data_IF_924523694143
#
_entry.id   IF_924523694143
#
_cell.length_a   1.000
_cell.length_b   1.000
_cell.length_c   1.000
_cell.angle_alpha   90.00
_cell.angle_beta   90.00
_cell.angle_gamma   90.00
#
_symmetry.space_group_name_H-M   'P 1'
#
loop_
_entity.id
_entity.type
_entity.pdbx_description
1 polymer ?
#
# COMPACT_ATOMS: atom_id res chain seq x y z
N UNK A 1 11.61 -16.60 -46.08
CA UNK A 1 10.61 -15.47 -45.25
C UNK A 1 10.43 -16.36 -43.53
N UNK A 2 10.10 -17.48 -43.75
CA UNK A 2 9.43 -18.45 -42.34
C UNK A 2 10.35 -18.46 -41.33
N UNK A 3 11.36 -18.45 -41.40
CA UNK A 3 12.51 -18.61 -40.20
C UNK A 3 12.45 -17.26 -39.72
N UNK A 4 12.53 -15.96 -39.81
CA UNK A 4 12.77 -14.87 -39.70
C UNK A 4 11.06 -14.30 -39.03
N UNK A 5 10.09 -15.11 -39.32
CA UNK A 5 8.32 -14.90 -38.58
C UNK A 5 8.69 -15.85 -37.56
N UNK A 6 9.38 -16.69 -37.31
CA UNK A 6 9.72 -17.83 -36.30
C UNK A 6 10.36 -16.96 -34.54
N UNK A 7 11.33 -16.83 -35.65
CA UNK A 7 12.01 -15.36 -34.63
C UNK A 7 11.89 -14.32 -34.10
N UNK A 8 11.25 -13.93 -35.05
CA UNK A 8 9.96 -12.72 -34.31
C UNK A 8 8.99 -13.10 -33.34
N UNK A 9 8.34 -13.97 -33.38
CA UNK A 9 7.60 -14.43 -32.68
C UNK A 9 8.11 -15.00 -31.37
N UNK A 10 9.18 -15.80 -31.04
CA UNK A 10 9.62 -16.34 -30.15
C UNK A 10 9.60 -14.91 -28.84
N UNK A 11 10.53 -13.62 -30.11
CA UNK A 11 11.20 -12.81 -29.24
C UNK A 11 10.08 -12.27 -28.36
N UNK A 12 8.85 -12.06 -29.16
CA UNK A 12 7.59 -11.09 -28.51
C UNK A 12 7.21 -12.24 -27.49
N UNK A 13 6.85 -13.26 -27.55
CA UNK A 13 6.75 -14.26 -26.63
C UNK A 13 7.34 -14.06 -25.29
N UNK A 14 8.50 -14.19 -25.38
CA UNK A 14 10.13 -14.47 -24.20
C UNK A 14 9.48 -13.25 -23.92
N UNK A 15 9.30 -12.15 -24.15
CA UNK A 15 9.62 -10.70 -24.24
C UNK A 15 7.98 -10.23 -23.16
N UNK A 16 7.03 -11.25 -23.23
CA UNK A 16 5.85 -11.08 -22.48
C UNK A 16 6.01 -11.88 -21.00
N UNK A 17 6.43 -13.06 -21.37
CA UNK A 17 6.73 -13.95 -19.91
C UNK A 17 7.40 -13.22 -19.62
N UNK A 18 8.64 -12.40 -19.72
CA UNK A 18 9.51 -11.57 -18.71
C UNK A 18 8.36 -11.00 -17.95
N UNK A 19 8.20 -10.10 -18.79
CA UNK A 19 6.99 -8.66 -18.18
C UNK A 19 6.26 -9.22 -17.01
N UNK A 20 5.35 -10.34 -17.47
CA UNK A 20 4.78 -11.07 -16.43
C UNK A 20 5.18 -11.85 -15.51
N UNK A 21 6.72 -11.90 -15.51
CA UNK A 21 7.27 -12.67 -14.33
C UNK A 21 7.57 -11.43 -13.01
N UNK A 22 8.19 -10.19 -14.06
CA UNK A 22 8.45 -8.83 -13.56
C UNK A 22 7.35 -8.33 -12.46
N UNK A 23 6.43 -8.09 -13.27
CA UNK A 23 4.71 -7.70 -12.28
C UNK A 23 4.66 -8.84 -11.28
N UNK A 24 4.59 -10.21 -11.26
CA UNK A 24 3.97 -11.12 -10.42
C UNK A 24 4.67 -11.06 -9.56
N UNK A 25 6.29 -10.69 -9.40
CA UNK A 25 7.00 -10.71 -8.14
C UNK A 25 6.48 -9.28 -7.76
N UNK A 26 6.69 -8.35 -8.32
CA UNK A 26 6.21 -6.98 -7.57
C UNK A 26 4.83 -6.93 -6.73
N UNK A 27 3.77 -7.37 -7.27
CA UNK A 27 2.70 -7.53 -7.30
C UNK A 27 2.53 -8.76 -5.79
N UNK A 28 3.25 -9.60 -5.75
CA UNK A 28 3.53 -10.44 -4.40
C UNK A 28 3.93 -9.73 -2.97
N UNK A 29 4.96 -9.11 -3.43
CA UNK A 29 5.58 -8.02 -2.49
C UNK A 29 5.09 -7.10 -1.94
N UNK A 30 4.31 -6.55 -2.94
CA UNK A 30 3.01 -5.24 -2.52
C UNK A 30 1.66 -6.18 -1.71
N UNK A 31 1.23 -7.13 -2.39
CA UNK A 31 0.10 -7.71 -1.78
C UNK A 31 0.59 -8.80 0.02
N UNK A 32 2.03 -9.06 0.17
CA UNK A 32 2.33 -9.26 1.62
C UNK A 32 2.54 -8.42 2.09
N UNK A 33 2.75 -7.21 1.63
CA UNK A 33 3.16 -5.73 2.69
C UNK A 33 1.58 -5.66 2.78
N UNK A 34 0.82 -5.52 2.05
CA UNK A 34 -0.75 -5.42 2.60
C UNK A 34 -1.63 -6.22 3.63
N UNK A 35 -1.42 -7.34 3.73
CA UNK A 35 -1.92 -8.58 4.66
C UNK A 35 -1.23 -8.02 5.80
N UNK A 36 0.56 -7.70 6.02
CA UNK A 36 0.91 -7.32 7.23
C UNK A 36 0.25 -5.99 7.96
N UNK A 37 0.22 -5.05 6.49
CA UNK A 37 -0.78 -3.72 7.32
C UNK A 37 -1.99 -4.13 7.83
N UNK A 38 -2.99 -4.97 7.16
CA UNK A 38 -4.45 -5.46 7.96
C UNK A 38 -4.10 -5.80 9.02
N UNK A 39 -3.04 -6.59 9.66
CA UNK A 39 -2.83 -7.21 10.16
C UNK A 39 -2.63 -6.17 11.88
N UNK A 40 -1.69 -5.29 11.66
CA UNK A 40 -1.27 -4.17 12.50
C UNK A 40 -1.83 -2.50 11.90
N UNK A 41 -2.92 -2.46 11.51
CA UNK A 41 -3.28 -1.02 10.87
C UNK A 41 -2.98 0.01 12.04
N UNK A 42 -2.46 0.29 12.42
CA UNK A 42 -2.20 1.65 13.66
C UNK A 42 -0.75 1.77 13.65
N UNK A 43 0.16 0.92 13.08
CA UNK A 43 1.70 0.61 12.86
C UNK A 43 1.81 1.03 11.21
N UNK A 44 0.51 0.35 10.92
CA UNK A 44 0.59 0.31 9.00
C UNK A 44 1.03 1.71 8.43
N UNK A 45 1.72 1.48 7.40
CA UNK A 45 1.71 2.88 6.22
C UNK A 45 3.05 3.82 6.90
N UNK A 46 2.78 4.80 6.08
CA UNK A 46 3.59 5.94 6.48
C UNK A 46 3.08 6.95 7.07
N UNK A 47 3.49 7.59 8.72
CA UNK A 47 3.06 8.17 9.46
C UNK A 47 3.56 9.49 8.37
N UNK A 48 2.53 10.35 8.51
CA UNK A 48 3.43 12.16 8.35
C UNK A 48 3.97 13.00 9.22
N UNK A 49 5.47 12.98 9.07
CA UNK A 49 6.28 13.58 9.98
C UNK A 49 5.39 15.35 10.61
N UNK A 50 5.47 14.96 11.83
CA UNK A 50 4.74 15.88 12.93
C UNK A 50 3.31 15.36 12.97
N UNK A 51 2.90 14.32 12.30
CA UNK A 51 1.18 13.79 13.15
C UNK A 51 1.65 13.35 14.53
N UNK A 52 0.37 13.19 15.52
CA UNK A 52 0.70 13.22 16.88
C UNK A 52 0.48 11.26 16.76
N UNK A 53 1.38 11.18 17.77
CA UNK A 53 1.55 9.55 17.82
C UNK A 53 -0.07 8.93 18.28
N UNK A 54 -0.24 8.19 17.64
CA UNK A 54 -1.99 7.48 18.16
C UNK A 54 -1.96 6.54 18.93
N UNK A 55 -0.48 6.20 19.35
CA UNK A 55 0.14 4.68 20.56
C UNK A 55 -0.36 5.14 21.43
N UNK A 56 -0.84 6.14 22.22
CA UNK A 56 -1.05 6.12 23.53
C UNK A 56 -1.70 7.46 23.96
N UNK A 57 -2.77 7.55 24.56
CA UNK A 57 -3.57 9.18 24.59
C UNK A 57 -2.48 10.40 25.43
N UNK A 58 -1.18 9.56 26.21
CA UNK A 58 -0.44 10.64 26.88
C UNK A 58 0.83 11.00 26.02
N UNK A 59 0.91 10.17 25.02
CA UNK A 59 2.07 10.54 24.13
C UNK A 59 0.85 11.86 22.69
N UNK A 60 -0.63 11.50 22.41
CA UNK A 60 -1.21 12.11 21.64
C UNK A 60 -0.84 13.11 22.58
N UNK A 61 -1.72 13.97 23.58
CA UNK A 61 -1.49 15.04 24.36
C UNK A 61 -0.49 15.99 24.49
N UNK A 62 1.04 15.02 24.93
CA UNK A 62 2.13 15.63 25.23
C UNK A 62 2.59 16.26 23.32
N UNK A 63 2.31 15.77 22.13
CA UNK A 63 2.57 15.74 21.04
C UNK A 63 1.46 17.19 20.86
N UNK A 64 0.11 17.20 21.20
CA UNK A 64 -0.85 18.10 20.74
C UNK A 64 -0.15 19.61 21.56
N UNK A 65 0.46 19.08 22.62
CA UNK A 65 0.61 20.47 23.67
C UNK A 65 2.25 21.03 23.19
N UNK A 66 2.99 19.87 22.64
CA UNK A 66 4.32 20.42 22.17
C UNK A 66 4.01 21.17 20.61
N UNK A 67 2.84 20.73 19.86
CA UNK A 67 2.81 21.68 18.69
C UNK A 67 2.32 22.96 19.15
N UNK A 68 1.39 22.87 20.09
CA UNK A 68 0.42 24.58 20.80
C UNK A 68 1.57 25.02 20.99
N UNK A 69 2.82 24.45 21.70
CA UNK A 69 3.93 25.49 22.29
C UNK A 69 5.08 26.14 21.08
N UNK A 70 5.13 25.22 20.25
CA UNK A 70 6.01 25.71 18.63
C UNK A 70 4.99 26.76 17.88
N UNK A 71 3.70 26.89 17.99
CA UNK A 71 2.95 27.57 16.92
C UNK A 71 2.43 29.05 17.49
N UNK A 72 3.09 29.78 18.74
CA UNK A 72 2.96 30.69 19.54
C UNK A 72 3.67 31.96 19.21
N UNK A 73 4.29 32.15 18.06
CA UNK A 73 4.44 33.39 17.52
C UNK A 73 2.97 34.47 17.46
N UNK A 74 1.91 34.11 17.25
CA UNK A 74 0.94 34.66 16.23
C UNK A 74 -0.74 34.49 17.20
N UNK A 75 -0.68 35.46 18.14
CA UNK A 75 -1.77 35.95 19.29
C UNK A 75 -3.36 34.70 18.66
N UNK A 76 -3.31 33.74 19.08
CA UNK A 76 -4.52 33.06 19.47
C UNK A 76 -4.72 32.48 20.64
N UNK A 77 -5.35 32.17 21.66
CA UNK A 77 -6.11 31.81 22.60
C UNK A 77 -5.57 29.84 22.79
N UNK A 78 -4.52 29.52 23.16
CA UNK A 78 -4.31 28.55 22.85
C UNK A 78 -5.66 27.66 23.71
N UNK A 79 -6.44 27.54 22.80
CA UNK A 79 -7.86 26.28 23.31
C UNK A 79 -7.29 25.23 23.63
N UNK A 80 -6.76 24.86 24.63
CA UNK A 80 -7.06 23.67 25.70
C UNK A 80 -7.64 22.84 25.39
N UNK A 81 -8.64 21.87 24.50
CA UNK A 81 -9.69 21.43 25.12
C UNK A 81 -9.38 20.15 25.97
N UNK A 82 -10.93 20.45 26.99
CA UNK A 82 -11.21 19.85 28.29
C UNK A 82 -10.69 18.21 27.72
N UNK A 83 -10.06 17.12 28.77
CA UNK A 83 -9.59 16.08 28.96
C UNK A 83 -10.66 14.94 27.79
N UNK A 84 -11.77 15.23 28.35
CA UNK A 84 -12.93 14.48 27.57
C UNK A 84 -12.83 14.40 25.98
N UNK A 85 -12.73 15.90 25.78
CA UNK A 85 -12.67 16.31 24.19
C UNK A 85 -11.37 15.59 23.92
N UNK A 86 -10.26 16.06 24.28
CA UNK A 86 -9.27 15.01 23.93
C UNK A 86 -9.24 13.56 23.78
N UNK A 87 -9.93 13.24 24.75
CA UNK A 87 -9.94 11.44 24.42
C UNK A 87 -10.98 11.05 23.36
N UNK A 88 -11.94 12.07 22.63
CA UNK A 88 -12.89 12.19 22.06
C UNK A 88 -12.33 12.48 20.33
N UNK A 89 -11.23 13.28 20.61
CA UNK A 89 -10.17 13.42 19.48
C UNK A 89 -9.26 12.42 19.30
N UNK A 90 -9.01 11.74 20.32
CA UNK A 90 -7.95 10.54 20.07
C UNK A 90 -8.76 9.51 19.47
N UNK A 91 -10.05 8.67 19.91
CA UNK A 91 -10.26 7.70 19.90
C UNK A 91 -11.00 8.01 18.07
N UNK A 92 -11.44 9.16 18.00
CA UNK A 92 -11.76 9.39 16.59
C UNK A 92 -10.52 9.40 15.73
N UNK A 93 -9.35 9.91 16.20
CA UNK A 93 -7.86 9.99 15.01
C UNK A 93 -7.33 8.19 15.18
N UNK A 94 -7.60 7.88 15.69
CA UNK A 94 -7.44 6.21 16.39
C UNK A 94 -8.55 5.54 14.87
N UNK A 95 -9.75 5.61 14.90
CA UNK A 95 -10.79 4.88 14.36
C UNK A 95 -10.71 5.51 13.28
N UNK A 96 -10.52 6.60 12.57
CA UNK A 96 -10.12 7.28 11.58
C UNK A 96 -8.57 6.78 10.82
N UNK A 97 -7.99 6.39 11.56
CA UNK A 97 -6.81 5.54 10.66
C UNK A 97 -6.54 4.36 10.74
N UNK A 98 -7.17 3.62 11.15
CA UNK A 98 -7.73 2.03 11.42
C UNK A 98 -8.37 1.94 10.00
N UNK A 99 -9.73 2.82 9.96
CA UNK A 99 -10.15 2.77 8.99
C UNK A 99 -10.16 3.49 7.49
N UNK A 100 -8.51 4.33 7.18
CA UNK A 100 -8.08 4.37 6.05
C UNK A 100 -6.91 3.28 5.75
N UNK A 101 -6.27 3.04 6.87
CA UNK A 101 -5.71 1.50 6.11
C UNK A 101 -6.14 0.51 6.03
N UNK A 102 -7.20 0.25 6.92
CA UNK A 102 -8.17 -0.82 6.27
C UNK A 102 -8.59 -0.72 5.02
N UNK A 103 -9.48 0.28 4.43
CA UNK A 103 -9.32 0.85 3.24
C UNK A 103 -8.53 0.77 2.21
N UNK A 104 -7.65 1.18 2.47
CA UNK A 104 -6.02 1.14 1.51
C UNK A 104 -5.71 -0.49 1.43
N UNK A 105 -5.26 -1.25 2.46
CA UNK A 105 -5.08 -2.20 2.29
C UNK A 105 -6.11 -3.35 1.15
N UNK A 106 -7.42 -3.30 1.66
CA UNK A 106 -8.25 -4.31 0.84
C UNK A 106 -8.22 -3.81 -0.86
N UNK A 107 -7.83 -2.35 -0.79
CA UNK A 107 -7.77 -1.78 -2.18
C UNK A 107 -6.39 -2.95 -3.00
N UNK A 108 -5.18 -2.21 -2.02
CA UNK A 108 -4.43 -3.30 -2.84
C UNK A 108 -4.36 -4.77 -2.44
N UNK A 109 -4.86 -5.41 -2.07
CA UNK A 109 -4.97 -6.94 -1.71
C UNK A 109 -5.73 -7.23 -3.05
N UNK A 110 -7.20 -6.76 -3.47
CA UNK A 110 -8.00 -7.03 -4.40
C UNK A 110 -6.78 -6.71 -5.93
N UNK A 111 -6.31 -5.20 -6.14
CA UNK A 111 -5.93 -5.06 -7.22
C UNK A 111 -4.20 -5.99 -7.38
N UNK A 112 -3.92 -6.62 -6.73
CA UNK A 112 -2.75 -7.22 -6.15
C UNK A 112 -3.17 -8.56 -6.56
N UNK A 113 -3.88 -9.23 -6.21
CA UNK A 113 -4.62 -10.56 -6.48
C UNK A 113 -5.12 -10.29 -8.16
N UNK A 114 -5.91 -9.90 -8.56
CA UNK A 114 -6.01 -9.54 -10.26
C UNK A 114 -5.19 -9.46 -10.53
N UNK A 115 -3.82 -8.88 -10.62
CA UNK A 115 -2.84 -8.58 -11.23
C UNK A 115 -2.13 -9.97 -11.57
N UNK A 116 -1.86 -10.65 -10.23
CA UNK A 116 -1.03 -11.73 -10.39
C UNK A 116 -2.10 -13.07 -11.03
N UNK A 117 -3.64 -12.96 -10.90
CA UNK A 117 -4.21 -14.02 -11.72
C UNK A 117 -3.92 -13.57 -13.31
N UNK A 118 -4.13 -12.07 -13.68
CA UNK A 118 -3.37 -11.65 -15.46
C UNK A 118 -2.43 -12.37 -15.71
N UNK A 119 -1.26 -11.94 -15.17
CA UNK A 119 0.16 -12.18 -14.95
C UNK A 119 0.17 -13.47 -15.13
N UNK A 120 -0.01 -14.61 -14.15
CA UNK A 120 -0.58 -15.74 -14.74
C UNK A 120 -1.20 -16.74 -15.77
N UNK A 121 -2.43 -16.40 -15.64
CA UNK A 121 -2.71 -16.15 -17.09
C UNK A 121 -1.93 -16.09 -18.80
N UNK A 122 -1.03 -14.93 -18.63
CA UNK A 122 -0.53 -14.60 -19.65
C UNK A 122 0.71 -15.45 -19.84
N UNK A 123 1.35 -16.04 -18.96
CA UNK A 123 2.62 -16.20 -18.76
C UNK A 123 2.05 -17.60 -18.98
N UNK A 124 1.16 -18.29 -18.91
CA UNK A 124 0.63 -19.63 -18.92
C UNK A 124 0.59 -19.88 -20.34
N UNK A 125 -0.41 -18.64 -20.63
CA UNK A 125 -1.05 -18.65 -22.70
C UNK A 125 0.25 -18.77 -23.47
N UNK A 126 1.27 -17.72 -23.03
CA UNK A 126 2.12 -17.46 -24.06
C UNK A 126 3.24 -18.62 -23.31
N UNK A 127 3.56 -19.08 -22.87
CA UNK A 127 4.42 -20.06 -22.28
C UNK A 127 4.16 -21.21 -23.49
N UNK A 128 2.77 -21.83 -22.93
CA UNK A 128 2.48 -22.81 -24.10
C UNK A 128 1.80 -22.75 -25.77
N UNK A 129 2.16 -21.61 -25.67
CA UNK A 129 2.09 -20.70 -27.76
C UNK A 129 3.87 -21.12 -27.71
N UNK A 130 4.49 -20.96 -27.22
CA UNK A 130 6.27 -20.73 -27.30
C UNK A 130 6.62 -22.16 -27.21
N UNK A 131 6.17 -23.10 -26.35
CA UNK A 131 6.38 -24.59 -26.66
C UNK A 131 5.52 -25.54 -27.76
N UNK A 132 4.39 -24.84 -28.12
CA UNK A 132 3.90 -25.24 -29.60
C UNK A 132 4.50 -24.75 -30.86
N UNK A 133 5.51 -23.45 -30.80
CA UNK A 133 6.16 -22.80 -32.15
C UNK A 133 7.63 -23.39 -31.94
N UNK A 134 8.31 -24.20 -31.07
CA UNK A 134 9.40 -24.34 -30.43
C UNK A 134 9.72 -26.03 -30.71
N UNK A 135 8.34 -27.11 -30.18
CA UNK A 135 8.13 -28.28 -30.77
C UNK A 135 7.40 -28.79 -32.33
#
# INVERSE_FOLDING_TARGET
>A
MEKSQKVGAQIYGYTICLVAVITFLISITTLVNAVIDLEDPIHAGWTQPGSPSLASFENYKMDLLKTSKQGDETNQPSYIPDDATLRAMYQAAKDDKIQSIRHQSHRSIIIDCILIVISFALFITHWRWMKKITA
#
